data_IF_768381834352
#
_entry.id   IF_768381834352
#
_cell.length_a   1.000
_cell.length_b   1.000
_cell.length_c   1.000
_cell.angle_alpha   90.00
_cell.angle_beta   90.00
_cell.angle_gamma   90.00
#
_symmetry.space_group_name_H-M   'P 1'
#
loop_
_entity.id
_entity.type
_entity.pdbx_description
1 polymer ?
#
# COMPACT_ATOMS: atom_id res chain seq x y z
N UNK A 1 -11.05 9.98 -9.69
CA UNK A 1 -11.35 11.85 -9.62
C UNK A 1 -9.72 12.43 -9.94
N UNK A 2 -9.71 13.63 -10.07
CA UNK A 2 -8.37 14.50 -10.67
C UNK A 2 -7.39 14.73 -9.04
N UNK A 3 -6.05 14.28 -9.61
CA UNK A 3 -5.15 13.80 -8.97
C UNK A 3 -4.93 16.12 -7.86
N UNK A 4 -4.41 15.18 -7.26
CA UNK A 4 -4.47 16.32 -5.66
C UNK A 4 -3.02 17.12 -5.82
N UNK A 5 -1.90 16.46 -6.60
CA UNK A 5 -0.34 16.46 -6.51
C UNK A 5 -0.78 17.67 -7.56
N UNK A 6 -0.12 18.94 -7.33
CA UNK A 6 0.37 20.37 -7.96
C UNK A 6 0.69 20.07 -8.89
N UNK A 7 0.32 20.08 -10.48
CA UNK A 7 0.83 20.40 -11.93
C UNK A 7 0.47 18.67 -12.46
N UNK A 8 0.23 18.25 -11.58
CA UNK A 8 -0.51 16.34 -11.72
C UNK A 8 -1.40 16.66 -13.03
N UNK A 9 -1.42 16.26 -14.32
CA UNK A 9 -2.84 16.00 -15.25
C UNK A 9 -3.29 14.89 -14.48
N UNK A 10 -3.27 13.84 -14.23
CA UNK A 10 -3.31 12.32 -13.94
C UNK A 10 -4.82 12.59 -13.11
N UNK A 11 -5.62 10.84 -13.34
CA UNK A 11 -6.40 11.02 -12.60
C UNK A 11 -6.43 9.73 -11.71
N UNK A 12 -6.89 9.36 -10.61
CA UNK A 12 -7.24 8.57 -9.80
C UNK A 12 -7.86 7.51 -10.14
N UNK A 13 -7.41 6.22 -10.25
CA UNK A 13 -8.24 5.25 -10.76
C UNK A 13 -8.46 4.09 -9.65
N UNK A 14 -9.29 3.46 -9.30
CA UNK A 14 -9.60 2.42 -8.02
C UNK A 14 -8.42 1.21 -9.37
N UNK A 15 -7.40 0.35 -8.00
CA UNK A 15 -6.53 -0.67 -8.34
C UNK A 15 -6.66 -1.04 -6.68
N UNK A 16 -5.55 -2.27 -7.05
CA UNK A 16 -4.82 -2.58 -5.77
C UNK A 16 -3.14 -2.58 -6.04
N UNK A 17 -2.97 -2.20 -5.22
CA UNK A 17 -1.15 -1.84 -4.33
C UNK A 17 -0.90 -2.93 -3.77
N UNK A 18 0.53 -3.30 -4.07
CA UNK A 18 1.51 -3.68 -2.57
C UNK A 18 1.68 -2.42 -1.63
N UNK A 19 1.44 -3.04 -0.02
CA UNK A 19 1.71 -2.12 0.89
C UNK A 19 2.85 -2.47 2.20
N UNK A 20 3.99 -1.81 1.28
CA UNK A 20 5.03 -2.16 2.52
C UNK A 20 5.31 -1.40 3.91
N UNK A 21 5.50 -1.92 4.81
CA UNK A 21 5.34 -1.27 5.97
C UNK A 21 6.40 -1.92 7.33
N UNK A 22 7.16 -0.71 7.94
CA UNK A 22 7.74 -1.16 9.14
C UNK A 22 6.90 -1.55 9.98
N UNK A 23 6.92 -2.82 10.69
CA UNK A 23 5.91 -2.93 11.94
C UNK A 23 6.99 -3.81 13.13
N UNK A 24 6.89 -2.69 14.29
CA UNK A 24 8.16 -3.69 15.39
C UNK A 24 9.70 -4.38 15.07
N UNK A 25 9.80 -3.76 13.75
CA UNK A 25 11.12 -4.01 13.99
C UNK A 25 11.05 -5.23 12.12
N UNK A 26 10.08 -5.40 11.89
CA UNK A 26 9.81 -6.52 11.06
C UNK A 26 9.14 -5.45 9.83
N UNK A 27 10.13 -5.86 8.83
CA UNK A 27 9.20 -5.51 7.08
C UNK A 27 7.85 -6.38 6.86
N UNK A 28 6.71 -5.61 7.18
CA UNK A 28 5.79 -6.47 6.49
C UNK A 28 5.28 -5.75 5.04
N UNK A 29 4.94 -7.06 4.05
CA UNK A 29 3.84 -6.84 2.89
C UNK A 29 3.12 -7.43 2.83
N UNK A 30 2.32 -6.51 2.51
CA UNK A 30 0.27 -6.65 2.27
C UNK A 30 0.30 -6.47 0.94
N UNK A 31 -0.26 -7.65 0.46
CA UNK A 31 -0.65 -7.59 -1.02
C UNK A 31 -2.40 -7.40 -1.16
N UNK A 32 -2.67 -6.62 -2.49
CA UNK A 32 -3.54 -6.95 -3.13
C UNK A 32 -4.66 -5.36 -2.15
N UNK A 33 -4.17 -4.74 -1.84
CA UNK A 33 -4.50 -3.57 -0.73
C UNK A 33 -4.95 -3.10 -1.78
N UNK A 34 -6.84 -2.60 -1.54
CA UNK A 34 -7.61 -1.56 -2.44
C UNK A 34 -7.02 0.40 -2.10
N UNK A 35 -6.69 0.80 -3.31
CA UNK A 35 -6.46 2.28 -3.29
C UNK A 35 -6.79 2.54 -4.83
N UNK A 36 -6.64 3.95 -4.48
CA UNK A 36 -6.65 4.79 -5.73
C UNK A 36 -5.46 5.25 -5.96
N UNK A 37 -5.22 4.93 -7.42
CA UNK A 37 -4.17 5.34 -7.84
C UNK A 37 -3.95 6.53 -8.54
N UNK A 38 -2.91 7.34 -9.06
CA UNK A 38 -2.95 8.46 -9.89
C UNK A 38 -2.13 7.60 -11.26
N UNK A 39 -3.43 7.99 -12.58
CA UNK A 39 -2.53 7.17 -13.82
C UNK A 39 -1.27 7.73 -14.23
N UNK A 40 -0.74 8.62 -14.05
CA UNK A 40 0.38 9.55 -14.45
C UNK A 40 1.31 9.74 -13.52
N UNK A 41 1.77 10.18 -12.22
CA UNK A 41 2.51 10.31 -11.22
C UNK A 41 2.42 9.28 -10.05
N UNK A 42 1.97 8.26 -10.18
CA UNK A 42 1.39 7.13 -9.53
C UNK A 42 1.14 7.54 -7.92
N UNK A 43 0.85 8.30 -7.67
CA UNK A 43 0.47 9.19 -5.90
C UNK A 43 -0.83 8.25 -5.36
N UNK A 44 -0.74 7.30 -4.68
CA UNK A 44 -1.80 6.19 -3.98
C UNK A 44 -2.34 7.08 -2.87
N UNK A 45 -3.90 6.72 -2.73
CA UNK A 45 -4.68 7.32 -1.68
C UNK A 45 -5.28 5.85 -1.10
N UNK A 46 -5.46 5.85 0.14
CA UNK A 46 -6.21 4.76 0.77
C UNK A 46 -7.53 5.26 1.75
N UNK A 47 -8.24 4.52 1.20
CA UNK A 47 -9.29 5.11 1.88
C UNK A 47 -9.66 4.56 3.95
N UNK A 48 -10.27 5.22 4.54
CA UNK A 48 -9.78 5.18 6.15
C UNK A 48 -10.24 3.87 6.48
N UNK A 49 -11.41 3.19 5.84
CA UNK A 49 -11.67 1.58 5.91
C UNK A 49 -10.74 0.65 5.37
N UNK A 50 -9.72 1.25 4.72
CA UNK A 50 -8.50 0.51 3.98
C UNK A 50 -7.54 0.37 5.06
N UNK A 51 -7.23 1.70 5.60
CA UNK A 51 -6.29 2.07 6.66
C UNK A 51 -6.60 1.04 8.16
N UNK A 52 -7.76 1.15 8.55
CA UNK A 52 -8.23 0.37 9.55
C UNK A 52 -8.12 -1.51 9.70
N UNK A 53 -8.37 -1.54 8.21
CA UNK A 53 -8.50 -3.35 7.99
C UNK A 53 -6.61 -3.26 8.31
N UNK A 54 -6.27 -2.78 7.68
CA UNK A 54 -4.07 -2.69 7.43
C UNK A 54 -3.40 -2.36 9.06
N UNK A 55 -4.66 -2.00 9.73
CA UNK A 55 -3.97 -1.51 11.37
C UNK A 55 -4.33 -2.90 12.36
N UNK A 56 -5.61 -3.17 12.03
CA UNK A 56 -6.01 -4.48 12.40
C UNK A 56 -4.98 -5.85 12.40
N UNK A 57 -4.47 -6.11 10.99
CA UNK A 57 -4.00 -7.22 10.47
C UNK A 57 -2.72 -6.81 11.17
N UNK A 58 -1.90 -5.78 11.15
CA UNK A 58 -1.05 -5.41 11.79
C UNK A 58 -0.82 -5.94 13.14
N UNK A 59 -1.92 -5.67 14.17
CA UNK A 59 -1.62 -5.78 15.20
C UNK A 59 -2.01 -7.27 15.50
N UNK A 60 -2.62 -7.76 14.87
CA UNK A 60 -2.22 -9.62 14.87
C UNK A 60 -1.65 -10.31 14.76
N UNK A 61 -0.81 -9.64 13.36
CA UNK A 61 0.53 -10.34 12.82
C UNK A 61 -0.22 -11.99 12.31
N UNK A 62 -0.43 -12.22 11.73
CA UNK A 62 -1.26 -13.92 11.66
C UNK A 62 -0.30 -14.22 10.52
N UNK A 63 -0.22 -15.78 10.57
CA UNK A 63 0.99 -16.40 9.87
C UNK A 63 0.68 -16.23 8.19
N UNK A 64 1.63 -15.31 7.71
CA UNK A 64 1.71 -15.13 6.48
C UNK A 64 1.17 -15.75 5.47
N UNK A 65 0.92 -15.22 4.03
CA UNK A 65 0.28 -16.17 3.22
C UNK A 65 1.01 -16.91 2.31
N UNK A 66 2.41 -15.94 2.38
CA UNK A 66 3.38 -16.17 1.56
C UNK A 66 4.66 -15.52 2.01
N UNK A 67 6.06 -16.02 2.34
CA UNK A 67 7.24 -15.39 1.95
C UNK A 67 7.63 -14.26 0.82
N UNK A 68 8.74 -13.32 1.11
CA UNK A 68 9.00 -12.29 -0.07
C UNK A 68 10.29 -12.61 0.20
N UNK A 69 11.46 -12.50 -1.10
CA UNK A 69 12.47 -12.79 -1.08
C UNK A 69 13.14 -11.40 -0.28
N UNK A 70 14.01 -11.44 0.14
CA UNK A 70 15.01 -10.30 0.84
C UNK A 70 16.71 -10.17 0.42
N UNK A 71 16.67 -9.70 -0.72
CA UNK A 71 18.25 -9.16 -0.95
C UNK A 71 18.99 -7.89 -0.27
N UNK A 72 20.04 -8.32 0.00
CA UNK A 72 20.97 -7.13 0.40
C UNK A 72 21.32 -6.57 -0.91
N UNK A 73 21.49 -5.27 -0.86
CA UNK A 73 22.18 -4.36 -1.76
C UNK A 73 23.91 -4.44 -1.52
N UNK A 74 24.58 -4.55 -2.12
CA UNK A 74 25.62 -5.10 -1.78
C UNK A 74 26.51 -3.72 -1.87
#
# INVERSE_FOLDING_TARGET
MKCTIQGCPGEYDERTVVHTVRHRGNVVVIDHVPAEVCSVCGDVLLAPDTIRRLEKLLETMPTPSKEVPLYEFA
#
